data_IF_563778401868
#
_entry.id   IF_563778401868
#
_cell.length_a   1.000
_cell.length_b   1.000
_cell.length_c   1.000
_cell.angle_alpha   90.00
_cell.angle_beta   90.00
_cell.angle_gamma   90.00
#
_symmetry.space_group_name_H-M   'P 1'
#
loop_
_entity.id
_entity.type
_entity.pdbx_description
1 polymer ?
#
# COMPACT_ATOMS: atom_id res chain seq x y z
N UNK A 1 -1.01 -12.89 -18.03
CA UNK A 1 -2.21 -13.31 -17.33
C UNK A 1 -3.05 -12.80 -16.62
N UNK A 2 -3.96 -13.48 -16.85
CA UNK A 2 -5.29 -12.84 -15.55
C UNK A 2 -5.07 -13.38 -14.45
N UNK A 3 -6.12 -12.70 -13.50
CA UNK A 3 -5.75 -13.17 -12.02
C UNK A 3 -7.37 -12.79 -11.63
N UNK A 4 -7.96 -12.91 -10.55
CA UNK A 4 -9.18 -12.58 -9.80
C UNK A 4 -8.79 -12.65 -8.62
N UNK A 5 -8.60 -11.58 -7.85
CA UNK A 5 -7.89 -10.79 -6.69
C UNK A 5 -9.27 -10.90 -5.55
N UNK A 6 -9.15 -11.79 -4.73
CA UNK A 6 -10.07 -12.10 -3.87
C UNK A 6 -11.33 -13.10 -4.00
N UNK A 7 -10.85 -13.43 -5.41
CA UNK A 7 -12.08 -14.24 -6.22
C UNK A 7 -13.62 -13.68 -6.77
N UNK A 8 -13.08 -12.12 -6.81
CA UNK A 8 -13.89 -10.96 -6.98
C UNK A 8 -13.55 -9.99 -8.30
N UNK A 9 -12.43 -9.53 -8.20
CA UNK A 9 -11.68 -8.40 -8.78
C UNK A 9 -11.24 -9.17 -10.13
N UNK A 10 -11.30 -9.64 -11.55
CA UNK A 10 -10.96 -9.68 -12.61
C UNK A 10 -9.54 -8.84 -12.81
N UNK A 11 -8.68 -9.24 -12.97
CA UNK A 11 -7.50 -8.03 -13.67
C UNK A 11 -6.22 -8.39 -14.37
N UNK A 12 -5.74 -7.76 -15.39
CA UNK A 12 -4.34 -8.26 -15.48
C UNK A 12 -3.42 -8.44 -14.40
N UNK A 13 -2.71 -9.69 -14.08
CA UNK A 13 -1.45 -9.83 -12.96
C UNK A 13 -0.86 -8.49 -12.42
N UNK A 14 -0.62 -7.82 -13.67
CA UNK A 14 0.13 -6.73 -13.75
C UNK A 14 -0.49 -5.55 -12.78
N UNK A 15 -1.77 -5.86 -12.74
CA UNK A 15 -2.82 -4.52 -12.64
C UNK A 15 -3.35 -4.80 -11.23
N UNK A 16 -2.90 -6.20 -11.02
CA UNK A 16 -3.26 -6.47 -9.36
C UNK A 16 -2.05 -5.81 -8.83
N UNK A 17 -0.81 -6.34 -9.23
CA UNK A 17 0.38 -5.64 -8.54
C UNK A 17 1.12 -4.81 -8.05
N UNK A 18 0.23 -3.93 -8.73
CA UNK A 18 -0.07 -2.46 -8.87
C UNK A 18 -0.45 -1.96 -7.94
N UNK A 19 -1.89 -2.43 -8.06
CA UNK A 19 -2.76 -2.11 -6.86
C UNK A 19 -2.30 -2.25 -5.46
N UNK A 20 -1.68 -3.84 -5.05
CA UNK A 20 -1.03 -3.91 -3.84
C UNK A 20 0.29 -2.94 -3.20
N UNK A 21 0.88 -2.79 -4.69
CA UNK A 21 1.81 -1.43 -4.18
C UNK A 21 1.17 0.05 -3.64
N UNK A 22 0.22 0.20 -4.59
CA UNK A 22 -0.42 1.69 -4.38
C UNK A 22 -0.61 2.00 -3.07
N UNK A 23 -1.97 0.56 -2.77
CA UNK A 23 -2.49 0.04 -1.74
C UNK A 23 -1.49 -0.01 -0.25
N UNK A 24 -0.25 -0.34 -0.34
CA UNK A 24 0.65 -0.17 0.75
C UNK A 24 1.12 0.84 0.80
N UNK A 25 1.58 1.74 -0.09
CA UNK A 25 2.21 2.81 -0.14
C UNK A 25 0.96 4.03 0.41
N UNK A 26 -0.75 4.02 0.26
CA UNK A 26 -1.59 4.74 0.59
C UNK A 26 -1.76 4.17 1.90
N UNK A 27 -1.74 2.92 2.78
CA UNK A 27 -2.20 2.84 4.19
C UNK A 27 -0.46 3.33 4.82
N UNK A 28 0.57 2.70 4.01
CA UNK A 28 1.96 3.90 4.91
C UNK A 28 2.13 5.08 5.21
N UNK A 29 1.40 6.05 4.23
CA UNK A 29 0.98 7.15 4.06
C UNK A 29 0.01 7.48 5.47
N UNK A 30 -0.92 6.89 5.91
CA UNK A 30 -2.01 7.00 6.93
C UNK A 30 -0.68 6.52 8.11
N UNK A 31 0.12 5.44 8.30
CA UNK A 31 0.71 5.28 9.21
C UNK A 31 1.55 6.32 9.97
N UNK A 32 1.77 7.27 8.64
CA UNK A 32 2.98 8.26 8.72
C UNK A 32 2.11 9.22 9.49
N UNK A 33 0.48 9.47 9.10
CA UNK A 33 -0.45 10.49 10.15
C UNK A 33 0.04 10.09 11.65
N UNK A 34 -0.29 8.91 11.99
CA UNK A 34 -0.71 8.56 13.30
C UNK A 34 0.63 8.03 13.84
N UNK A 35 1.92 7.88 13.36
CA UNK A 35 2.88 8.19 14.42
C UNK A 35 3.04 9.78 14.25
N UNK A 36 2.93 11.16 13.78
CA UNK A 36 2.98 12.03 14.14
C UNK A 36 1.91 12.56 15.23
N UNK A 37 0.67 11.87 14.67
CA UNK A 37 -0.08 12.43 16.03
C UNK A 37 0.45 11.82 17.47
N UNK A 38 1.12 10.53 17.29
CA UNK A 38 1.59 10.29 18.35
C UNK A 38 2.94 10.71 18.98
N UNK A 39 3.16 11.68 18.66
CA UNK A 39 4.68 12.45 18.47
C UNK A 39 5.77 11.71 18.37
N UNK A 40 5.84 10.84 17.39
CA UNK A 40 6.71 9.84 16.88
C UNK A 40 7.29 10.21 15.69
N UNK A 41 8.58 10.31 15.74
CA UNK A 41 8.91 10.82 14.05
C UNK A 41 8.91 9.17 12.89
N UNK A 42 8.43 9.01 12.26
CA UNK A 42 8.10 8.42 11.36
C UNK A 42 9.56 8.63 10.90
N UNK A 43 9.84 6.48 10.12
CA UNK A 43 11.42 6.31 9.58
C UNK A 43 11.38 7.76 7.95
N UNK A 44 12.10 7.53 7.61
CA UNK A 44 12.49 8.29 5.95
C UNK A 44 11.53 7.15 5.39
N UNK A 45 10.86 7.73 4.21
CA UNK A 45 10.08 7.80 3.54
C UNK A 45 10.93 6.45 2.67
N UNK A 46 11.84 6.90 2.38
CA UNK A 46 12.96 5.84 0.98
C UNK A 46 13.44 4.82 1.93
N UNK A 47 13.52 4.79 3.00
CA UNK A 47 14.49 3.75 3.99
C UNK A 47 13.88 2.56 4.15
N UNK A 48 14.60 1.16 3.61
CA UNK A 48 13.63 0.15 3.15
C UNK A 48 14.41 -1.44 3.78
#
# INVERSE_FOLDING_TARGET
QEDVAFGQWPDKTIGTLMYVIDNEIHHRGQGYVYLRALGIEPPAFYDR
#
